data_IF_169693638718
#
_entry.id   IF_169693638718
#
_cell.length_a   1.000
_cell.length_b   1.000
_cell.length_c   1.000
_cell.angle_alpha   90.00
_cell.angle_beta   90.00
_cell.angle_gamma   90.00
#
_symmetry.space_group_name_H-M   'P 1'
#
loop_
_entity.id
_entity.type
_entity.pdbx_description
1 polymer ?
#
# COMPACT_ATOMS: atom_id res chain seq x y z
N UNK A 1 111.07 -24.82 -12.86
CA UNK A 1 110.39 -23.94 -12.47
C UNK A 1 111.19 -24.20 -10.50
N UNK A 2 111.59 -22.93 -10.23
CA UNK A 2 112.18 -23.47 -9.06
C UNK A 2 111.16 -23.70 -8.12
N UNK A 3 111.85 -24.45 -6.87
CA UNK A 3 110.64 -24.92 -5.95
C UNK A 3 110.44 -24.34 -5.23
N UNK A 4 110.38 -22.94 -4.95
CA UNK A 4 109.47 -22.21 -4.08
C UNK A 4 108.57 -22.08 -4.99
N UNK A 5 108.89 -21.28 -6.02
CA UNK A 5 107.77 -21.16 -6.92
C UNK A 5 106.42 -22.12 -7.24
N UNK A 6 106.86 -23.62 -7.33
CA UNK A 6 106.19 -24.78 -7.28
C UNK A 6 105.18 -24.42 -6.32
N UNK A 7 105.29 -24.68 -4.73
CA UNK A 7 105.06 -24.55 -3.48
C UNK A 7 103.92 -23.51 -3.38
N UNK A 8 104.90 -22.16 -3.69
CA UNK A 8 103.68 -21.32 -4.27
C UNK A 8 102.01 -21.42 -4.66
N UNK A 9 102.16 -22.01 -6.16
CA UNK A 9 101.02 -22.09 -6.86
C UNK A 9 100.69 -22.90 -6.38
N UNK A 10 101.06 -24.11 -6.21
CA UNK A 10 100.19 -25.23 -5.01
C UNK A 10 99.40 -24.81 -4.01
N UNK A 11 99.89 -23.49 -3.05
CA UNK A 11 99.24 -23.30 -1.61
C UNK A 11 97.73 -22.40 -2.51
N UNK A 12 98.27 -21.49 -3.82
CA UNK A 12 97.20 -20.51 -4.32
C UNK A 12 96.01 -21.45 -4.76
N UNK A 13 96.59 -23.00 -5.62
CA UNK A 13 95.40 -24.11 -6.04
C UNK A 13 94.90 -24.01 -5.31
N UNK A 14 95.33 -24.45 -4.04
CA UNK A 14 94.04 -25.29 -2.93
C UNK A 14 93.32 -24.22 -2.44
N UNK A 15 93.97 -22.82 -1.84
CA UNK A 15 93.15 -21.89 -1.80
C UNK A 15 91.41 -21.87 -2.29
N UNK A 16 91.89 -21.67 -3.70
CA UNK A 16 91.02 -21.60 -4.91
C UNK A 16 89.86 -23.07 -4.97
N UNK A 17 90.32 -24.06 -4.60
CA UNK A 17 89.56 -24.90 -4.31
C UNK A 17 88.30 -24.99 -3.52
N UNK A 18 89.36 -24.79 -2.01
CA UNK A 18 88.71 -24.39 -0.81
C UNK A 18 87.52 -23.11 -1.05
N UNK A 19 87.39 -22.30 -1.27
CA UNK A 19 86.71 -20.91 -1.38
C UNK A 19 86.14 -21.30 -2.72
N UNK A 20 85.90 -22.32 -4.02
CA UNK A 20 85.25 -22.25 -4.51
C UNK A 20 83.90 -23.88 -3.90
N UNK A 21 84.84 -24.34 -3.16
CA UNK A 21 84.05 -25.47 -2.39
C UNK A 21 83.11 -25.09 -1.41
N UNK A 22 83.52 -24.13 -1.02
CA UNK A 22 82.71 -23.35 0.57
C UNK A 22 81.49 -22.46 -0.50
N UNK A 23 82.58 -21.67 -1.71
CA UNK A 23 81.12 -20.50 -2.04
C UNK A 23 79.97 -21.90 -2.58
N UNK A 24 80.31 -22.77 -3.57
CA UNK A 24 79.26 -23.70 -3.98
C UNK A 24 78.63 -24.26 -2.84
N UNK A 25 78.65 -24.80 -1.63
CA UNK A 25 77.98 -25.57 -0.47
C UNK A 25 77.30 -24.45 0.03
N UNK A 26 77.37 -23.25 0.24
CA UNK A 26 76.78 -22.59 0.10
C UNK A 26 75.30 -22.18 -0.38
N UNK A 27 75.51 -22.17 -1.74
CA UNK A 27 75.18 -21.46 -2.77
C UNK A 27 74.25 -22.53 -2.93
N UNK A 28 74.32 -23.73 -3.19
CA UNK A 28 73.48 -24.79 -2.85
C UNK A 28 72.46 -24.92 -1.85
N UNK A 29 72.86 -25.10 -0.67
CA UNK A 29 71.91 -24.71 0.77
C UNK A 29 70.69 -23.93 0.45
N UNK A 30 71.52 -22.95 -0.05
CA UNK A 30 70.53 -21.70 -0.26
C UNK A 30 69.53 -22.04 -1.38
N UNK A 31 69.52 -22.34 -2.55
CA UNK A 31 68.89 -22.69 -2.82
C UNK A 31 67.85 -24.13 -2.55
N UNK A 32 68.38 -24.99 -2.13
CA UNK A 32 67.75 -26.02 -1.00
C UNK A 32 66.54 -25.70 -0.51
N UNK A 33 66.41 -24.74 0.21
CA UNK A 33 65.72 -23.80 1.03
C UNK A 33 64.79 -23.24 0.38
N UNK A 34 65.53 -22.19 -0.65
CA UNK A 34 64.54 -21.95 -1.18
C UNK A 34 63.58 -22.16 -2.09
N UNK A 35 63.85 -23.78 -2.69
CA UNK A 35 63.21 -24.73 -3.31
C UNK A 35 62.18 -25.51 -2.03
N UNK A 36 62.37 -25.58 -1.09
CA UNK A 36 61.97 -26.45 -0.06
C UNK A 36 60.57 -25.37 0.27
N UNK A 37 60.68 -24.35 0.57
CA UNK A 37 60.09 -23.23 0.90
C UNK A 37 58.90 -22.97 -0.13
N UNK A 38 59.09 -23.20 -1.27
CA UNK A 38 58.47 -22.73 -2.60
C UNK A 38 57.81 -23.96 -2.23
N UNK A 39 57.86 -24.83 -2.25
CA UNK A 39 57.15 -26.29 -2.06
C UNK A 39 56.16 -26.38 -1.12
N UNK A 40 56.45 -26.15 -0.23
CA UNK A 40 55.67 -25.69 1.39
C UNK A 40 54.27 -24.83 0.97
N UNK A 41 54.94 -23.38 0.47
CA UNK A 41 53.73 -22.76 -0.53
C UNK A 41 52.35 -23.40 -1.19
N UNK A 42 53.01 -23.74 -1.93
CA UNK A 42 52.61 -24.62 -3.24
C UNK A 42 51.43 -25.78 -2.37
N UNK A 43 51.99 -26.33 -2.00
CA UNK A 43 50.99 -27.68 -0.90
C UNK A 43 50.08 -26.90 -0.18
N UNK A 44 50.66 -25.31 0.29
CA UNK A 44 49.53 -24.88 1.09
C UNK A 44 47.95 -24.43 0.29
N UNK A 45 48.83 -23.56 -0.99
CA UNK A 45 47.87 -23.08 -1.88
C UNK A 45 46.83 -24.35 -2.14
N UNK A 46 47.41 -25.81 -2.58
CA UNK A 46 46.22 -27.06 -2.99
C UNK A 46 46.10 -27.24 -1.82
N UNK A 47 45.93 -27.38 -0.12
CA UNK A 47 45.32 -27.54 0.28
C UNK A 47 44.27 -26.74 1.03
N UNK A 48 44.10 -24.98 0.54
CA UNK A 48 43.68 -24.07 0.50
C UNK A 48 44.12 -23.28 1.94
N UNK A 49 45.28 -23.61 2.49
CA UNK A 49 46.00 -22.93 3.83
C UNK A 49 46.44 -21.30 3.10
N UNK A 50 45.60 -20.64 2.45
CA UNK A 50 46.42 -19.61 2.07
C UNK A 50 47.31 -18.51 2.98
N UNK A 51 47.09 -18.16 4.00
CA UNK A 51 47.74 -17.94 5.36
C UNK A 51 49.17 -18.39 5.43
N UNK A 52 49.14 -20.08 5.43
CA UNK A 52 50.32 -20.20 5.41
C UNK A 52 51.32 -20.02 4.17
N UNK A 53 50.52 -20.14 3.04
CA UNK A 53 51.29 -20.52 2.07
C UNK A 53 52.17 -18.81 1.16
N UNK A 54 50.99 -17.89 1.62
CA UNK A 54 51.50 -16.49 2.00
C UNK A 54 53.00 -16.26 2.61
N UNK A 55 53.05 -16.96 4.07
CA UNK A 55 54.02 -16.87 4.74
C UNK A 55 55.18 -17.64 4.13
N UNK A 56 54.73 -18.77 3.68
CA UNK A 56 56.31 -19.78 2.72
C UNK A 56 56.55 -19.08 1.63
N UNK A 57 55.93 -18.02 0.90
CA UNK A 57 56.22 -17.86 -0.34
C UNK A 57 56.89 -16.32 0.22
N UNK A 58 55.99 -15.16 1.20
CA UNK A 58 56.86 -14.13 1.56
C UNK A 58 58.54 -14.67 2.06
N UNK A 59 58.80 -15.97 3.25
CA UNK A 59 60.19 -16.16 2.82
C UNK A 59 61.31 -16.27 2.09
N UNK A 60 60.26 -17.07 0.63
CA UNK A 60 61.33 -16.77 -0.65
C UNK A 60 61.83 -15.67 -0.87
N UNK A 61 61.28 -14.60 -0.29
CA UNK A 61 61.76 -13.23 -1.06
C UNK A 61 63.13 -12.80 -0.64
N UNK A 62 63.50 -13.74 0.63
CA UNK A 62 64.83 -13.40 1.11
C UNK A 62 65.98 -14.18 0.36
N UNK A 63 65.50 -15.16 -0.44
CA UNK A 63 66.73 -15.28 -0.81
C UNK A 63 66.59 -15.13 -2.37
N UNK A 64 65.89 -14.75 -2.97
CA UNK A 64 65.57 -14.20 -4.65
C UNK A 64 64.30 -12.87 -4.21
N UNK A 65 64.34 -11.92 -4.53
CA UNK A 65 62.79 -11.04 -5.13
C UNK A 65 63.30 -11.12 -6.33
N UNK A 66 62.10 -12.14 -6.57
CA UNK A 66 61.18 -12.67 -8.02
C UNK A 66 60.05 -11.86 -8.08
N UNK A 67 60.14 -11.74 -9.14
CA UNK A 67 58.52 -10.90 -9.52
C UNK A 67 57.40 -11.88 -9.68
N UNK A 68 57.81 -13.37 -9.96
CA UNK A 68 56.84 -14.20 -10.21
C UNK A 68 56.12 -14.51 -8.71
N UNK A 69 57.20 -14.59 -7.46
CA UNK A 69 56.96 -15.18 -6.28
C UNK A 69 55.93 -13.92 -5.79
N UNK A 70 56.32 -12.55 -5.74
CA UNK A 70 55.58 -11.81 -5.71
C UNK A 70 53.93 -11.80 -6.41
N UNK A 71 53.91 -12.15 -7.68
CA UNK A 71 52.64 -12.47 -8.05
C UNK A 71 51.75 -13.60 -7.67
N UNK A 72 52.59 -14.78 -6.83
CA UNK A 72 51.97 -15.88 -6.53
C UNK A 72 51.67 -15.34 -4.99
N UNK A 73 51.97 -14.46 -4.14
CA UNK A 73 51.58 -13.66 -3.28
C UNK A 73 50.40 -13.50 -3.08
N UNK A 74 50.35 -12.09 -4.34
CA UNK A 74 48.83 -11.61 -4.36
C UNK A 74 47.80 -12.40 -4.93
N UNK A 75 48.40 -13.76 -5.78
CA UNK A 75 47.24 -14.92 -6.42
C UNK A 75 46.80 -15.22 -4.95
N UNK A 76 47.63 -15.47 -3.81
CA UNK A 76 47.08 -15.85 -2.63
C UNK A 76 46.04 -15.51 -1.90
N UNK A 77 46.68 -14.21 -1.72
CA UNK A 77 45.84 -12.68 -0.90
C UNK A 77 44.57 -12.46 -2.35
N UNK A 78 44.39 -12.61 -3.11
CA UNK A 78 43.24 -12.59 -3.70
C UNK A 78 42.39 -14.06 -3.64
N UNK A 79 42.84 -15.04 -3.73
CA UNK A 79 42.24 -16.18 -3.70
C UNK A 79 41.30 -16.06 -2.29
N UNK A 80 42.41 -15.79 -1.28
CA UNK A 80 41.74 -16.10 0.21
C UNK A 80 40.59 -15.70 0.24
N UNK A 81 40.15 -13.94 -0.36
CA UNK A 81 39.54 -12.95 0.13
C UNK A 81 38.18 -13.89 -0.93
N UNK A 82 38.70 -13.82 -2.07
CA UNK A 82 37.80 -14.49 -2.81
C UNK A 82 36.84 -15.51 -2.40
N UNK A 83 37.49 -16.66 -1.29
CA UNK A 83 36.71 -17.82 -0.39
C UNK A 83 35.60 -17.10 0.14
N UNK A 84 36.24 -16.03 1.20
CA UNK A 84 35.79 -15.55 2.16
C UNK A 84 34.63 -14.79 1.37
N UNK A 85 34.40 -14.20 0.38
CA UNK A 85 33.39 -13.54 -0.54
C UNK A 85 32.50 -14.76 -0.79
N UNK A 86 32.84 -15.84 -1.32
CA UNK A 86 32.01 -16.95 -1.76
C UNK A 86 31.24 -17.66 -0.63
N UNK A 87 31.65 -17.72 0.60
CA UNK A 87 31.25 -18.23 1.89
C UNK A 87 30.14 -17.57 2.45
N UNK A 88 30.64 -16.13 2.35
CA UNK A 88 29.51 -15.11 3.13
C UNK A 88 28.53 -15.02 2.19
N UNK A 89 28.66 -15.31 0.76
CA UNK A 89 27.84 -15.38 -0.15
C UNK A 89 26.53 -16.27 0.21
N UNK A 90 27.29 -17.93 0.31
CA UNK A 90 26.27 -18.97 0.79
C UNK A 90 25.91 -18.74 1.64
N UNK A 91 26.26 -18.20 2.84
CA UNK A 91 25.09 -17.55 3.88
C UNK A 91 24.00 -16.68 3.89
N UNK A 92 24.52 -15.74 3.65
CA UNK A 92 23.43 -14.83 2.90
C UNK A 92 22.30 -15.30 1.74
N UNK A 93 22.46 -16.28 1.17
CA UNK A 93 21.76 -17.30 0.19
C UNK A 93 20.83 -18.38 1.07
N UNK A 94 21.92 -19.19 1.91
CA UNK A 94 21.08 -19.97 2.69
C UNK A 94 19.96 -19.36 3.68
N UNK A 95 20.38 -17.95 4.26
CA UNK A 95 19.70 -17.12 5.13
C UNK A 95 18.15 -16.62 4.11
N UNK A 96 18.39 -17.00 2.59
CA UNK A 96 17.23 -15.93 1.76
C UNK A 96 17.43 -14.54 1.27
N UNK A 97 18.67 -14.09 1.31
CA UNK A 97 18.99 -12.50 1.42
C UNK A 97 19.99 -12.83 -0.24
N UNK A 98 18.64 -12.76 -1.17
CA UNK A 98 19.75 -13.30 -2.73
C UNK A 98 20.29 -11.71 -3.06
N UNK A 99 19.91 -10.75 -1.92
CA UNK A 99 20.18 -8.81 -2.68
C UNK A 99 22.01 -9.47 -2.26
N UNK A 100 22.06 -9.75 -0.62
CA UNK A 100 23.28 -9.24 -0.51
C UNK A 100 24.23 -10.44 -0.51
N UNK A 101 23.60 -11.89 -0.92
CA UNK A 101 24.44 -12.72 -1.68
C UNK A 101 24.61 -12.33 -3.18
N UNK A 102 24.11 -11.71 -3.36
CA UNK A 102 24.17 -11.07 -5.67
C UNK A 102 25.77 -10.36 -5.36
N UNK A 103 25.27 -9.51 -4.37
CA UNK A 103 26.25 -8.13 -4.33
C UNK A 103 27.98 -9.29 -3.50
N UNK A 104 27.63 -10.08 -3.13
CA UNK A 104 28.98 -10.99 -2.33
C UNK A 104 29.56 -11.72 -3.16
N UNK A 105 28.67 -12.52 -3.84
CA UNK A 105 29.11 -13.49 -5.32
C UNK A 105 29.84 -12.69 -6.27
N UNK A 106 29.33 -11.58 -6.69
CA UNK A 106 30.10 -10.20 -7.74
C UNK A 106 31.20 -10.14 -7.11
N UNK A 107 32.00 -10.21 -6.15
CA UNK A 107 33.33 -9.91 -5.11
C UNK A 107 34.13 -11.56 -5.24
N UNK A 108 33.82 -12.11 -6.04
CA UNK A 108 34.63 -13.64 -5.95
C UNK A 108 35.28 -13.64 -7.91
N UNK A 109 36.86 -13.60 -7.24
CA UNK A 109 37.62 -13.54 -8.20
C UNK A 109 37.66 -14.48 -9.30
N UNK A 110 37.56 -14.22 -10.60
CA UNK A 110 37.94 -14.82 -11.79
C UNK A 110 39.20 -15.39 -11.80
N UNK A 111 40.47 -15.35 -10.84
CA UNK A 111 41.49 -15.92 -10.23
C UNK A 111 41.29 -16.95 -9.60
N UNK A 112 39.98 -17.20 -8.96
CA UNK A 112 39.39 -18.07 -8.22
C UNK A 112 38.88 -19.60 -9.19
N UNK A 113 39.41 -19.96 -10.30
CA UNK A 113 38.41 -20.80 -11.02
C UNK A 113 37.33 -21.73 -10.40
N UNK A 114 37.92 -22.19 -9.70
CA UNK A 114 37.06 -23.43 -8.45
C UNK A 114 35.74 -22.55 -7.90
N UNK A 115 35.69 -21.39 -7.38
CA UNK A 115 34.89 -20.41 -7.12
C UNK A 115 33.68 -19.76 -7.96
N UNK A 116 35.00 -19.11 -8.81
CA UNK A 116 34.33 -18.72 -9.69
C UNK A 116 33.12 -18.22 -10.50
N UNK A 117 32.87 -20.33 -11.49
CA UNK A 117 32.14 -20.45 -11.94
C UNK A 117 30.99 -20.58 -11.18
N UNK A 118 30.53 -21.67 -9.98
CA UNK A 118 30.10 -21.69 -9.38
C UNK A 118 29.25 -20.05 -8.25
N UNK A 119 30.19 -19.43 -8.35
CA UNK A 119 29.57 -17.90 -8.04
C UNK A 119 28.54 -17.35 -8.93
N UNK A 120 29.06 -17.52 -10.54
CA UNK A 120 28.56 -16.97 -11.23
C UNK A 120 26.75 -17.64 -11.85
N UNK A 121 26.69 -19.13 -11.63
CA UNK A 121 25.83 -19.73 -11.76
C UNK A 121 24.72 -19.32 -10.71
N UNK A 122 25.11 -19.48 -9.39
CA UNK A 122 24.66 -18.64 -8.12
C UNK A 122 23.89 -17.11 -8.08
N UNK A 123 24.61 -16.27 -8.73
CA UNK A 123 24.22 -15.09 -9.11
C UNK A 123 23.14 -15.20 -10.09
N UNK A 124 22.94 -16.36 -11.22
CA UNK A 124 21.76 -16.19 -12.22
C UNK A 124 20.97 -17.13 -11.42
N UNK A 125 20.80 -17.28 -10.25
CA UNK A 125 19.79 -18.37 -9.42
C UNK A 125 19.17 -17.20 -8.60
N UNK A 126 20.09 -16.44 -7.70
CA UNK A 126 19.63 -15.60 -7.05
C UNK A 126 18.80 -14.33 -7.76
N UNK A 127 19.66 -14.05 -8.69
CA UNK A 127 18.81 -13.36 -10.00
C UNK A 127 17.18 -13.84 -10.16
N UNK A 128 16.47 -14.92 -11.05
CA UNK A 128 16.11 -15.81 -11.36
C UNK A 128 14.67 -15.34 -10.19
N UNK A 129 14.86 -16.11 -8.63
CA UNK A 129 14.86 -16.17 -7.32
C UNK A 129 14.08 -15.02 -7.14
N UNK A 130 15.05 -14.03 -6.94
CA UNK A 130 14.48 -12.53 -6.37
C UNK A 130 13.24 -11.87 -7.47
N UNK A 131 13.69 -12.32 -8.55
CA UNK A 131 13.13 -11.23 -10.26
C UNK A 131 11.63 -11.90 -10.04
N UNK A 132 11.64 -13.16 -9.65
CA UNK A 132 10.03 -14.47 -9.88
C UNK A 132 9.59 -13.77 -8.55
N UNK A 133 9.90 -13.92 -7.20
CA UNK A 133 9.34 -13.46 -6.06
C UNK A 133 8.60 -12.20 -6.34
N UNK A 134 9.23 -11.69 -6.54
CA UNK A 134 8.70 -9.70 -7.37
C UNK A 134 8.06 -9.55 -7.84
N UNK A 135 8.19 -10.36 -9.17
CA UNK A 135 6.87 -10.30 -10.24
C UNK A 135 5.85 -10.89 -9.45
N UNK A 136 5.28 -12.23 -8.78
CA UNK A 136 4.62 -13.02 -8.07
C UNK A 136 3.65 -12.10 -7.06
N UNK A 137 4.55 -11.46 -6.27
CA UNK A 137 4.26 -10.08 -5.06
C UNK A 137 3.44 -8.76 -5.95
N UNK A 138 4.23 -8.55 -7.09
CA UNK A 138 3.16 -7.28 -7.80
C UNK A 138 2.09 -8.33 -8.48
N UNK A 139 1.88 -9.23 -9.14
CA UNK A 139 0.70 -9.87 -9.71
C UNK A 139 -0.39 -10.02 -8.77
N UNK A 140 -0.07 -10.59 -7.49
CA UNK A 140 -0.60 -10.63 -6.16
C UNK A 140 -1.54 -9.18 -5.79
N UNK A 141 -0.79 -8.26 -5.57
CA UNK A 141 -1.08 -7.11 -5.33
C UNK A 141 -2.39 -6.47 -6.24
N UNK A 142 -1.60 -6.56 -7.73
CA UNK A 142 -2.73 -5.78 -8.66
C UNK A 142 -3.97 -6.74 -8.78
N UNK A 143 -4.38 -8.06 -8.59
CA UNK A 143 -5.59 -8.97 -8.07
C UNK A 143 -6.49 -7.63 -7.27
N UNK A 144 -5.62 -7.52 -6.04
CA UNK A 144 -6.37 -6.53 -4.79
C UNK A 144 -6.50 -4.80 -5.40
N UNK A 145 -6.01 -4.74 -6.91
CA UNK A 145 -6.04 -3.52 -7.23
C UNK A 145 -5.36 -2.46 -6.80
N UNK A 146 -4.27 -2.89 -6.08
CA UNK A 146 -3.02 -2.35 -5.04
C UNK A 146 -2.15 -1.65 -6.20
N UNK A 147 -2.56 -1.04 -7.33
CA UNK A 147 -1.60 -0.39 -8.37
C UNK A 147 0.22 -0.23 -7.83
N UNK A 148 -0.44 0.68 -7.23
CA UNK A 148 1.18 1.96 -6.57
C UNK A 148 2.09 1.06 -5.74
N UNK A 149 1.67 0.04 -4.72
CA UNK A 149 2.27 -1.64 -4.46
C UNK A 149 3.03 -2.23 -5.47
N UNK A 150 2.31 -2.88 -6.38
CA UNK A 150 2.45 -3.30 -7.14
C UNK A 150 4.01 -3.21 -8.22
N UNK A 151 3.83 -1.42 -8.42
CA UNK A 151 4.40 -0.83 -9.35
C UNK A 151 5.97 -0.80 -8.36
N UNK A 152 5.92 -1.06 -7.10
CA UNK A 152 7.35 -0.40 -6.25
C UNK A 152 8.06 -2.28 -6.25
N UNK A 153 7.16 -3.30 -6.79
CA UNK A 153 7.74 -4.35 -6.81
C UNK A 153 7.95 -4.60 -8.54
N UNK A 154 7.54 -4.66 -9.27
CA UNK A 154 8.17 -3.79 -10.93
C UNK A 154 9.24 -3.71 -10.93
N UNK A 155 9.36 -2.14 -10.23
CA UNK A 155 10.78 -1.32 -9.78
C UNK A 155 11.88 -2.28 -9.45
N UNK A 156 11.71 -2.98 -8.65
CA UNK A 156 12.37 -3.56 -7.92
C UNK A 156 13.20 -4.82 -8.94
N UNK A 157 12.25 -5.39 -9.70
CA UNK A 157 12.78 -6.61 -10.70
C UNK A 157 13.67 -5.37 -11.87
N UNK A 158 13.15 -4.20 -12.61
CA UNK A 158 13.90 -3.46 -13.23
C UNK A 158 14.97 -3.19 -12.35
N UNK A 159 15.11 -2.87 -11.35
CA UNK A 159 16.73 -2.26 -11.05
C UNK A 159 17.60 -3.36 -11.22
N UNK A 160 17.53 -5.04 -11.50
CA UNK A 160 18.46 -5.87 -11.13
C UNK A 160 18.26 -6.37 -13.19
N UNK A 161 17.21 -6.62 -13.01
CA UNK A 161 17.16 -6.66 -14.76
C UNK A 161 16.38 -5.61 -15.64
N UNK A 162 17.16 -4.56 -15.90
CA UNK A 162 15.83 -2.96 -16.52
C UNK A 162 15.31 -3.62 -18.11
N UNK A 163 15.95 -4.90 -18.70
CA UNK A 163 14.91 -5.30 -19.97
C UNK A 163 14.42 -5.93 -19.66
N UNK A 164 13.77 -6.79 -18.30
CA UNK A 164 13.01 -7.52 -18.11
C UNK A 164 11.38 -7.17 -18.51
N UNK A 165 11.03 -7.91 -19.92
CA UNK A 165 9.94 -7.63 -20.63
C UNK A 165 8.92 -7.70 -19.46
N UNK A 166 8.55 -9.07 -19.22
CA UNK A 166 7.35 -9.17 -18.23
C UNK A 166 7.50 -7.97 -17.24
N UNK A 167 8.23 -7.29 -16.35
CA UNK A 167 8.33 -6.29 -15.71
C UNK A 167 7.42 -4.99 -16.52
N UNK A 168 8.31 -4.59 -17.74
CA UNK A 168 7.71 -3.56 -18.48
C UNK A 168 6.30 -3.82 -18.97
N UNK A 169 5.85 -4.63 -19.19
CA UNK A 169 4.89 -5.34 -20.01
C UNK A 169 3.45 -5.56 -18.85
N UNK A 170 3.85 -5.86 -17.67
CA UNK A 170 2.62 -5.54 -16.30
C UNK A 170 2.81 -4.15 -15.92
N UNK A 171 3.89 -3.25 -16.00
CA UNK A 171 3.84 -1.50 -15.64
C UNK A 171 2.90 -0.82 -15.78
N UNK A 172 3.27 -1.21 -17.85
CA UNK A 172 1.74 -0.42 -18.53
C UNK A 172 0.30 -1.16 -18.75
N UNK A 173 0.01 -2.02 -18.40
CA UNK A 173 -0.77 -2.81 -17.69
C UNK A 173 -1.48 -2.66 -16.80
N UNK A 174 -0.79 -2.47 -15.38
CA UNK A 174 -1.69 -1.81 -14.41
C UNK A 174 -1.26 -0.01 -14.40
N UNK A 175 -0.75 0.57 -15.45
CA UNK A 175 -1.19 2.07 -14.97
C UNK A 175 -2.60 1.83 -16.21
N UNK A 176 -2.67 1.31 -16.85
CA UNK A 176 -3.84 1.75 -17.80
C UNK A 176 -5.17 0.95 -16.98
N UNK A 177 -4.82 -0.04 -16.07
CA UNK A 177 -5.93 -0.49 -14.85
C UNK A 177 -6.25 0.49 -13.71
N UNK A 178 -5.09 0.90 -13.44
CA UNK A 178 -5.44 1.87 -12.21
C UNK A 178 -6.05 3.16 -12.44
N UNK A 179 -5.79 3.71 -13.64
CA UNK A 179 -6.42 4.68 -14.28
C UNK A 179 -7.82 4.26 -14.57
N UNK A 180 -8.00 3.28 -15.12
CA UNK A 180 -10.17 2.35 -15.62
C UNK A 180 -10.03 2.97 -13.55
N UNK A 181 -9.73 2.23 -13.01
CA UNK A 181 -10.23 2.04 -11.78
C UNK A 181 -10.51 3.75 -10.81
N UNK A 182 -9.64 4.74 -11.17
CA UNK A 182 -9.89 5.86 -10.83
C UNK A 182 -10.82 6.88 -11.34
N UNK A 183 -11.12 6.50 -12.78
CA UNK A 183 -12.19 7.07 -13.07
C UNK A 183 -13.69 6.65 -12.76
N UNK A 184 -13.83 5.25 -12.84
CA UNK A 184 -14.46 4.54 -12.07
C UNK A 184 -14.68 4.88 -10.69
N UNK A 185 -13.83 5.04 -9.76
CA UNK A 185 -14.40 5.54 -8.58
C UNK A 185 -14.52 7.18 -8.46
N UNK A 186 -14.20 7.86 -9.45
CA UNK A 186 -14.24 9.45 -9.75
C UNK A 186 -16.25 9.14 -9.72
N UNK A 187 -16.17 8.50 -11.12
CA UNK A 187 -17.89 8.46 -11.84
C UNK A 187 -18.94 8.03 -10.73
N UNK A 188 -18.33 6.95 -9.59
CA UNK A 188 -19.19 6.42 -8.39
C UNK A 188 -19.48 7.25 -7.64
N UNK A 189 -18.57 8.89 -7.33
CA UNK A 189 -18.38 9.30 -6.37
C UNK A 189 -19.32 10.89 -6.52
N UNK A 190 -19.66 11.09 -8.00
CA UNK A 190 -19.93 11.88 -8.12
C UNK A 190 -21.50 11.60 -8.43
N UNK A 191 -21.73 10.45 -8.51
CA UNK A 191 -23.34 9.75 -8.79
C UNK A 191 -23.77 9.42 -7.42
N UNK A 192 -22.83 9.03 -6.27
CA UNK A 192 -23.39 9.75 -4.78
C UNK A 192 -23.62 10.95 -4.41
N UNK A 193 -23.02 11.85 -5.09
CA UNK A 193 -23.20 13.34 -4.99
C UNK A 193 -24.88 13.73 -5.16
N UNK A 194 -25.26 13.06 -6.99
CA UNK A 194 -26.18 13.26 -7.17
C UNK A 194 -27.41 12.72 -6.92
N UNK A 195 -27.35 11.53 -5.87
CA UNK A 195 -28.59 10.96 -5.43
C UNK A 195 -28.32 11.54 -3.46
N UNK A 196 -27.56 12.00 -3.19
CA UNK A 196 -27.84 12.76 -1.80
C UNK A 196 -27.81 14.29 -2.63
N UNK A 197 -27.76 14.65 -3.21
CA UNK A 197 -28.76 16.13 -3.62
C UNK A 197 -30.09 15.69 -3.80
N UNK A 198 -30.79 14.66 -4.39
CA UNK A 198 -32.19 14.47 -4.78
C UNK A 198 -32.40 13.83 -3.46
N UNK A 199 -32.19 13.41 -2.32
CA UNK A 199 -32.95 13.26 -1.34
C UNK A 199 -33.13 14.22 -0.27
N UNK A 200 -31.70 15.22 -0.14
CA UNK A 200 -32.25 16.24 0.18
C UNK A 200 -33.16 17.57 -0.17
N UNK A 201 -33.37 17.10 -1.32
CA UNK A 201 -34.25 17.77 -2.29
C UNK A 201 -35.70 17.39 -1.58
N UNK A 202 -36.02 16.01 -1.86
CA UNK A 202 -37.38 15.32 -1.58
C UNK A 202 -37.53 15.74 -0.54
N UNK A 203 -36.28 15.77 0.91
CA UNK A 203 -36.58 16.11 2.25
C UNK A 203 -37.40 17.59 2.34
N UNK A 204 -36.73 18.06 1.63
CA UNK A 204 -37.31 19.62 1.88
C UNK A 204 -38.60 19.76 1.07
N UNK A 205 -38.83 19.15 0.46
CA UNK A 205 -40.36 19.00 -0.41
C UNK A 205 -41.33 18.38 0.55
N UNK A 206 -40.95 17.25 1.38
CA UNK A 206 -42.05 16.64 2.25
C UNK A 206 -41.89 17.41 3.36
N UNK A 207 -40.87 18.30 3.39
CA UNK A 207 -40.94 19.34 5.10
C UNK A 207 -42.29 20.55 4.74
N UNK A 208 -41.76 21.11 3.35
CA UNK A 208 -42.67 22.03 3.14
C UNK A 208 -44.39 21.58 3.25
N UNK A 209 -44.79 20.12 2.35
CA UNK A 209 -45.71 19.81 2.37
C UNK A 209 -46.11 19.59 3.96
N UNK A 210 -45.74 18.95 4.84
CA UNK A 210 -45.71 19.17 5.80
C UNK A 210 -46.30 20.23 6.79
N UNK A 211 -45.34 21.35 6.45
CA UNK A 211 -45.67 22.75 6.96
C UNK A 211 -47.04 23.45 6.13
N UNK A 212 -47.00 23.31 5.00
CA UNK A 212 -48.14 23.58 4.57
C UNK A 212 -49.58 22.96 5.04
N UNK A 213 -49.25 21.46 5.42
CA UNK A 213 -50.92 20.78 6.16
C UNK A 213 -51.25 21.24 7.68
N UNK A 214 -49.94 21.52 7.68
CA UNK A 214 -50.54 22.17 9.13
C UNK A 214 -51.14 23.60 9.21
N UNK A 215 -50.42 24.26 8.28
CA UNK A 215 -51.13 25.98 8.06
C UNK A 215 -52.58 25.18 7.90
N UNK A 216 -53.33 24.56 7.39
CA UNK A 216 -54.17 24.35 7.00
C UNK A 216 -55.19 23.53 7.89
N UNK A 217 -54.63 22.72 8.54
CA UNK A 217 -55.21 21.75 9.69
C UNK A 217 -55.25 23.26 11.14
N UNK A 218 -54.70 24.38 11.12
CA UNK A 218 -54.64 25.43 12.07
C UNK A 218 -55.92 26.50 11.69
N UNK A 219 -56.80 26.31 10.06
CA UNK A 219 -56.93 27.44 10.69
C UNK A 219 -59.19 27.02 11.39
N UNK A 220 -58.91 25.80 11.76
CA UNK A 220 -61.12 25.81 12.27
C UNK A 220 -60.76 25.84 13.69
N UNK A 221 -60.08 26.65 14.12
CA UNK A 221 -59.78 27.00 15.96
C UNK A 221 -60.68 27.45 16.96
N UNK A 222 -61.38 28.58 16.57
CA UNK A 222 -61.96 29.08 17.09
C UNK A 222 -64.14 29.18 17.51
N UNK A 223 -64.18 29.18 17.88
CA UNK A 223 -65.72 29.70 18.55
C UNK A 223 -66.28 30.78 17.65
N UNK A 224 -65.66 31.59 17.58
CA UNK A 224 -65.77 32.95 16.81
C UNK A 224 -65.83 32.64 15.35
N UNK A 225 -65.15 31.79 14.46
CA UNK A 225 -65.04 31.12 13.14
C UNK A 225 -66.08 30.48 12.92
N UNK A 226 -66.43 29.44 14.01
CA UNK A 226 -67.35 28.47 13.63
C UNK A 226 -68.82 29.11 13.29
N UNK A 227 -68.68 30.46 14.11
CA UNK A 227 -70.23 31.34 14.09
C UNK A 227 -70.18 32.26 12.48
N UNK A 228 -68.92 32.97 12.33
CA UNK A 228 -68.70 33.16 11.33
C UNK A 228 -69.24 32.22 9.97
N UNK A 229 -68.34 30.78 9.34
CA UNK A 229 -68.55 29.92 8.72
C UNK A 229 -70.10 29.55 8.65
N UNK A 230 -70.95 29.43 9.91
CA UNK A 230 -72.70 29.60 9.71
C UNK A 230 -73.11 30.10 9.77
N UNK A 231 -72.95 31.46 9.89
CA UNK A 231 -73.70 32.63 9.25
C UNK A 231 -73.42 33.06 7.86
N UNK A 232 -72.28 32.99 7.57
CA UNK A 232 -72.12 33.15 5.67
C UNK A 232 -72.56 31.84 5.04
N UNK A 233 -72.99 31.04 5.67
CA UNK A 233 -73.57 30.02 4.76
C UNK A 233 -75.21 29.68 4.79
N UNK A 234 -75.74 29.75 6.17
CA UNK A 234 -77.25 29.91 6.00
C UNK A 234 -77.76 31.55 6.35
N UNK A 235 -76.67 32.94 6.37
CA UNK A 235 -77.60 33.95 6.27
C UNK A 235 -77.41 34.79 5.55
N UNK A 236 -77.40 34.04 4.26
CA UNK A 236 -77.30 35.37 2.73
C UNK A 236 -78.52 36.06 2.44
N UNK A 237 -77.79 37.30 3.28
CA UNK A 237 -78.82 39.01 2.81
C UNK A 237 -79.41 39.39 4.23
N UNK A 238 -79.55 38.70 5.36
CA UNK A 238 -80.77 39.09 6.37
C UNK A 238 -79.63 39.32 7.40
N UNK A 239 -79.49 40.96 8.25
CA UNK A 239 -79.07 41.15 9.15
C UNK A 239 -79.61 41.34 10.61
N UNK A 240 -80.82 40.13 10.51
CA UNK A 240 -80.84 40.15 11.60
C UNK A 240 -81.17 38.63 12.05
N UNK A 241 -80.05 37.70 11.22
CA UNK A 241 -79.79 36.55 11.71
C UNK A 241 -78.58 36.12 12.59
N UNK A 242 -78.02 36.36 13.82
CA UNK A 242 -77.63 35.74 14.70
C UNK A 242 -76.72 34.44 14.76
N UNK A 243 -75.66 34.24 14.62
CA UNK A 243 -75.12 32.65 14.90
C UNK A 243 -74.31 33.10 16.06
N UNK A 244 -74.75 31.86 16.65
CA UNK A 244 -73.70 31.97 18.75
C UNK A 244 -73.40 30.13 18.47
N UNK A 245 -72.20 30.40 19.12
CA UNK A 245 -71.35 28.99 19.34
C UNK A 245 -72.28 28.59 20.77
N UNK A 246 -73.05 28.45 21.28
CA UNK A 246 -72.86 27.32 22.41
C UNK A 246 -72.47 26.37 22.71
N UNK A 247 -71.35 25.33 22.30
CA UNK A 247 -70.79 24.76 22.43
C UNK A 247 -69.76 24.09 21.54
N UNK A 248 -68.99 22.86 22.66
CA UNK A 248 -68.50 21.57 21.72
C UNK A 248 -68.71 20.45 22.08
N UNK A 249 -69.28 19.61 21.48
CA UNK A 249 -69.18 18.41 21.22
C UNK A 249 -68.34 17.37 20.57
N UNK A 250 -68.49 16.00 20.90
CA UNK A 250 -68.14 14.79 20.22
C UNK A 250 -69.09 14.13 19.81
N UNK A 251 -69.26 13.93 18.76
CA UNK A 251 -70.35 13.02 17.92
C UNK A 251 -69.32 12.02 16.98
N UNK A 252 -69.45 10.38 17.27
CA UNK A 252 -68.94 9.13 17.00
C UNK A 252 -67.37 9.60 16.89
N UNK A 253 -67.00 10.25 17.57
CA UNK A 253 -65.56 10.58 17.89
C UNK A 253 -65.00 11.60 16.95
N UNK A 254 -65.87 12.32 16.48
CA UNK A 254 -65.48 13.25 15.61
C UNK A 254 -65.49 14.94 16.74
N UNK A 255 -64.81 15.72 16.73
CA UNK A 255 -65.17 16.86 17.37
C UNK A 255 -65.77 17.77 17.04
N UNK A 256 -66.73 19.05 17.00
CA UNK A 256 -67.53 19.50 16.49
C UNK A 256 -67.74 20.74 17.51
N UNK A 257 -67.96 22.39 17.13
CA UNK A 257 -68.61 23.34 17.80
C UNK A 257 -69.86 23.76 17.39
N UNK A 258 -71.16 23.45 18.16
CA UNK A 258 -72.65 23.21 17.93
C UNK A 258 -72.89 25.08 18.22
N UNK A 259 -73.73 25.57 16.99
CA UNK A 259 -73.72 26.35 16.40
C UNK A 259 -75.46 26.86 16.59
N UNK A 260 -76.17 27.61 17.56
CA UNK A 260 -77.33 28.02 17.32
C UNK A 260 -77.51 29.50 16.42
N UNK A 261 -78.56 28.97 15.27
CA UNK A 261 -79.05 30.03 14.83
C UNK A 261 -80.36 30.27 14.99
N UNK A 262 -80.61 31.51 14.70
CA UNK A 262 -81.97 32.75 15.39
C UNK A 262 -82.43 34.03 14.62
N UNK A 263 -83.16 34.38 13.83
CA UNK A 263 -83.46 35.52 13.34
C UNK A 263 -84.05 36.83 14.58
N UNK A 264 -83.70 37.45 14.80
CA UNK A 264 -84.19 38.64 15.89
C UNK A 264 -85.18 39.83 14.79
N UNK A 265 -86.47 39.70 15.69
CA UNK A 265 -87.89 40.26 15.11
C UNK A 265 -87.94 41.05 15.85
N UNK A 266 -88.82 42.11 15.80
CA UNK A 266 -89.08 43.52 16.49
C UNK A 266 -89.35 43.08 18.10
N UNK A 267 -90.29 42.44 18.48
CA UNK A 267 -90.83 41.32 19.31
C UNK A 267 -90.27 39.94 19.73
N UNK A 268 -89.73 39.53 19.39
CA UNK A 268 -89.38 38.07 19.56
C UNK A 268 -87.88 37.68 18.90
N UNK A 269 -87.38 36.02 19.19
CA UNK A 269 -86.66 35.97 18.41
C UNK A 269 -87.19 34.43 17.90
N UNK A 270 -86.95 34.12 16.44
CA UNK A 270 -87.34 32.63 15.82
C UNK A 270 -85.94 32.06 15.58
N UNK A 271 -86.01 30.57 16.44
CA UNK A 271 -84.78 29.86 15.88
C UNK A 271 -85.36 29.57 14.47
N UNK A 272 -84.08 29.52 13.79
CA UNK A 272 -83.93 29.06 12.32
C UNK A 272 -82.90 27.69 12.38
N UNK A 273 -82.30 26.78 13.06
CA UNK A 273 -81.96 25.49 13.51
C UNK A 273 -80.53 25.62 13.95
N UNK A 274 -80.15 24.35 14.55
CA UNK A 274 -78.35 24.28 14.90
C UNK A 274 -78.16 23.68 14.04
N UNK A 275 -76.24 23.94 13.83
CA UNK A 275 -75.60 23.71 13.45
C UNK A 275 -73.84 22.85 13.64
N UNK A 276 -73.81 22.22 13.27
CA UNK A 276 -72.29 21.86 13.77
C UNK A 276 -71.27 21.46 12.38
N UNK A 277 -70.31 22.63 13.60
CA UNK A 277 -68.78 22.54 12.47
C UNK A 277 -67.95 22.15 13.04
N UNK A 278 -67.36 20.66 12.20
CA UNK A 278 -66.23 19.98 12.17
C UNK A 278 -64.87 20.58 12.84
N UNK A 279 -64.56 20.59 13.86
CA UNK A 279 -63.35 21.18 14.21
C UNK A 279 -61.82 21.06 13.29
N UNK A 280 -61.88 20.02 12.91
CA UNK A 280 -60.73 19.86 11.89
C UNK A 280 -60.83 20.12 10.50
N UNK A 281 -61.77 20.33 9.56
CA UNK A 281 -61.95 21.18 8.80
C UNK A 281 -62.99 22.49 8.30
N UNK A 282 -63.23 22.57 9.16
CA UNK A 282 -65.07 23.67 8.83
C UNK A 282 -65.88 22.96 8.42
N UNK A 283 -66.31 21.73 7.92
CA UNK A 283 -67.36 21.41 7.45
C UNK A 283 -68.57 21.24 8.13
N UNK A 284 -69.89 22.45 7.60
CA UNK A 284 -70.89 22.23 8.35
C UNK A 284 -72.01 21.25 8.40
N UNK A 285 -72.99 20.97 8.79
CA UNK A 285 -73.84 20.24 8.95
C UNK A 285 -75.39 21.19 9.86
N UNK A 286 -76.25 20.64 9.33
CA UNK A 286 -77.53 20.76 10.10
C UNK A 286 -78.00 19.25 10.65
N UNK A 287 -78.16 19.89 11.96
CA UNK A 287 -78.61 18.97 13.00
C UNK A 287 -80.31 18.87 12.60
N UNK A 288 -80.95 17.43 12.25
CA UNK A 288 -81.88 17.52 12.33
C UNK A 288 -82.31 16.50 13.45
N UNK A 289 -83.13 17.84 14.18
CA UNK A 289 -83.45 16.95 15.58
C UNK A 289 -84.67 15.54 15.57
N UNK A 290 -85.30 15.63 14.40
CA UNK A 290 -86.55 15.01 14.41
C UNK A 290 -85.72 13.17 14.22
N UNK A 291 -84.48 12.59 13.47
CA UNK A 291 -83.88 12.10 13.22
C UNK A 291 -82.68 11.78 13.93
N UNK A 292 -81.94 13.05 14.20
CA UNK A 292 -81.09 13.14 15.61
C UNK A 292 -79.81 12.98 14.15
N UNK A 293 -79.12 12.91 13.20
CA UNK A 293 -78.59 12.78 12.06
C UNK A 293 -78.06 14.54 11.70
N UNK A 294 -76.74 14.50 11.52
CA UNK A 294 -76.18 15.57 10.61
C UNK A 294 -75.99 15.37 9.76
N UNK A 295 -76.58 16.22 8.91
CA UNK A 295 -76.50 16.60 7.30
C UNK A 295 -75.78 17.60 6.88
N UNK A 296 -74.63 17.08 6.27
CA UNK A 296 -73.82 18.32 5.05
C UNK A 296 -75.04 19.52 4.17
N UNK A 297 -74.42 20.96 4.65
CA UNK A 297 -74.80 21.91 3.71
C UNK A 297 -73.78 22.65 2.89
#
# INVERSE_FOLDING_TARGET
MNKSKKNIIIGVTIIILVTLGGFGSYKYTKYKDYKTLLNKAEAYMEIENYDKAIENYEKTLDYKNNKDIVDKINLAKEIKESKANYEKAMELYNKKDYLGALESFKKVSKRDSKRFNLAQDKIKECINIYVNENLDKAKALAKDKKYKEAHAYLDKVLSIDKENVVAKNLKDQYIKEEKELQEEIKKAGEEAKKVEEEQKKQAEEEQKIKEENKNLQGQVTTKKKAEEIVKNKVGTGNNNIKAICEGEEVREGVSYYSVHVYEVVEDHTATMGWYYVRKDNGQVFLWDLASDILKPI
#
